data_IF_545424499244
#
_entry.id   IF_545424499244
#
_cell.length_a   1.000
_cell.length_b   1.000
_cell.length_c   1.000
_cell.angle_alpha   90.00
_cell.angle_beta   90.00
_cell.angle_gamma   90.00
#
_symmetry.space_group_name_H-M   'P 1'
#
loop_
_entity.id
_entity.type
_entity.pdbx_description
1 polymer ?
#
# COMPACT_ATOMS: atom_id res chain seq x y z
N UNK A 1 -12.86 -73.23 1.18
CA UNK A 1 -14.12 -72.98 1.59
C UNK A 1 -13.65 -71.39 2.15
N UNK A 2 -13.44 -70.20 1.07
CA UNK A 2 -14.08 -69.69 0.24
C UNK A 2 -13.69 -68.05 0.74
N UNK A 3 -13.43 -66.79 0.73
CA UNK A 3 -13.16 -66.33 -0.44
C UNK A 3 -13.04 -65.25 -0.55
N UNK A 4 -11.74 -64.30 -1.37
CA UNK A 4 -12.01 -63.04 -1.23
C UNK A 4 -11.30 -62.94 -2.90
N UNK A 5 -11.57 -62.79 -3.72
CA UNK A 5 -11.69 -62.40 -5.20
C UNK A 5 -11.53 -61.14 -5.38
N UNK A 6 -10.23 -60.61 -6.35
CA UNK A 6 -10.11 -59.50 -6.74
C UNK A 6 -11.03 -58.61 -7.50
N UNK A 7 -10.13 -57.51 -7.36
CA UNK A 7 -10.48 -56.82 -8.65
C UNK A 7 -9.43 -55.59 -8.57
N UNK A 8 -8.86 -55.30 -9.64
CA UNK A 8 -7.72 -54.69 -10.15
C UNK A 8 -8.71 -53.43 -10.98
N UNK A 9 -7.79 -52.16 -10.48
CA UNK A 9 -8.30 -50.45 -11.60
C UNK A 9 -7.56 -49.44 -11.58
N UNK A 10 -6.77 -48.85 -12.03
CA UNK A 10 -6.72 -47.34 -12.70
C UNK A 10 -6.43 -46.38 -11.73
N UNK A 11 -5.66 -45.82 -11.95
CA UNK A 11 -5.68 -44.55 -11.83
C UNK A 11 -3.85 -43.98 -12.57
N UNK A 12 -3.36 -43.85 -13.74
CA UNK A 12 -2.09 -43.21 -13.96
C UNK A 12 -2.96 -42.04 -14.48
N UNK A 13 -2.18 -41.01 -14.29
CA UNK A 13 -2.06 -39.44 -14.54
C UNK A 13 -0.50 -39.08 -14.17
N UNK A 14 0.26 -38.81 -15.32
CA UNK A 14 1.11 -37.62 -14.93
C UNK A 14 1.13 -36.61 -14.15
N UNK A 15 1.75 -36.88 -13.55
CA UNK A 15 2.28 -35.30 -12.68
C UNK A 15 3.29 -34.49 -13.60
N UNK A 16 2.74 -33.45 -14.32
CA UNK A 16 2.89 -32.91 -15.21
C UNK A 16 3.71 -31.64 -14.44
N UNK A 17 5.26 -32.03 -14.54
CA UNK A 17 6.45 -30.87 -13.99
C UNK A 17 6.44 -29.71 -14.47
N UNK A 18 5.32 -29.15 -15.06
CA UNK A 18 4.98 -28.05 -15.67
C UNK A 18 4.44 -26.23 -14.75
N UNK A 19 4.61 -26.39 -13.68
CA UNK A 19 4.82 -25.26 -12.71
C UNK A 19 5.73 -24.52 -11.89
N UNK A 20 6.95 -24.74 -12.30
CA UNK A 20 8.16 -23.62 -12.20
C UNK A 20 8.75 -22.73 -13.64
N UNK A 21 7.70 -21.73 -13.75
CA UNK A 21 8.17 -20.82 -14.64
C UNK A 21 8.61 -19.63 -13.98
N UNK A 22 10.15 -19.55 -14.13
CA UNK A 22 10.85 -18.29 -13.34
C UNK A 22 10.20 -17.24 -13.48
N UNK A 23 9.85 -16.60 -11.76
CA UNK A 23 10.53 -15.20 -11.90
C UNK A 23 11.28 -14.79 -11.54
N UNK A 24 11.51 -14.07 -13.15
CA UNK A 24 13.34 -12.60 -12.68
C UNK A 24 13.07 -11.89 -12.52
N UNK A 25 13.47 -10.98 -11.71
CA UNK A 25 12.91 -9.71 -11.14
C UNK A 25 13.24 -8.72 -12.59
N UNK A 26 12.40 -8.24 -12.88
CA UNK A 26 12.17 -6.87 -13.75
C UNK A 26 13.81 -6.31 -13.77
N UNK A 27 14.62 -6.38 -14.82
CA UNK A 27 15.91 -5.65 -14.58
C UNK A 27 15.53 -4.54 -15.27
N UNK A 28 16.03 -3.61 -15.11
CA UNK A 28 15.45 -2.36 -15.62
C UNK A 28 17.47 -2.03 -15.58
N UNK A 29 17.39 -1.23 -17.00
CA UNK A 29 18.87 -0.43 -17.86
C UNK A 29 19.64 0.18 -17.19
N UNK A 30 20.77 -0.01 -16.33
CA UNK A 30 21.52 0.60 -15.38
C UNK A 30 21.08 2.12 -15.96
N UNK A 31 20.60 3.23 -15.13
CA UNK A 31 20.44 4.42 -15.33
C UNK A 31 21.86 5.33 -14.16
N UNK A 32 22.92 5.29 -14.30
CA UNK A 32 23.83 6.06 -13.49
C UNK A 32 23.64 7.36 -13.61
N UNK A 33 23.08 8.15 -13.04
CA UNK A 33 23.44 9.61 -12.73
C UNK A 33 22.67 10.79 -12.01
N UNK A 34 23.13 10.53 -11.07
CA UNK A 34 22.74 11.65 -9.93
C UNK A 34 23.25 12.98 -9.93
N UNK A 35 22.40 13.52 -10.14
CA UNK A 35 22.68 14.72 -10.32
C UNK A 35 22.31 16.25 -8.71
N UNK A 36 22.45 17.10 -8.53
CA UNK A 36 22.40 18.17 -7.49
C UNK A 36 21.08 18.59 -7.46
N UNK A 37 20.27 18.71 -6.61
CA UNK A 37 18.71 19.65 -6.60
C UNK A 37 19.23 21.13 -6.70
N UNK A 38 18.83 21.85 -8.01
CA UNK A 38 18.93 23.03 -8.03
C UNK A 38 17.34 22.99 -8.90
N UNK A 39 17.04 24.74 -9.27
CA UNK A 39 15.90 25.45 -9.21
C UNK A 39 15.57 24.54 -10.57
N UNK A 40 16.19 23.86 -11.59
CA UNK A 40 16.00 23.22 -13.11
C UNK A 40 15.21 21.57 -12.49
N UNK A 41 15.83 21.11 -11.75
CA UNK A 41 15.15 20.07 -11.61
C UNK A 41 13.84 19.36 -11.70
N UNK A 42 13.42 20.25 -11.27
CA UNK A 42 11.72 20.46 -11.18
C UNK A 42 10.62 20.90 -12.77
N UNK A 43 11.51 21.64 -13.08
CA UNK A 43 11.04 22.01 -14.38
C UNK A 43 11.29 20.63 -15.20
N UNK A 44 12.25 19.82 -15.27
CA UNK A 44 12.76 18.73 -15.80
C UNK A 44 12.08 17.42 -15.54
N UNK A 45 11.95 17.21 -14.84
CA UNK A 45 10.26 16.34 -14.22
C UNK A 45 9.38 16.83 -14.26
N UNK A 46 9.05 17.65 -14.46
CA UNK A 46 7.27 17.64 -14.61
C UNK A 46 7.19 17.78 -16.24
N UNK A 47 8.47 18.02 -17.11
CA UNK A 47 8.53 17.68 -18.83
C UNK A 47 8.06 16.34 -18.68
N UNK A 48 9.40 15.72 -18.15
CA UNK A 48 9.30 13.92 -18.47
C UNK A 48 8.08 13.44 -17.97
N UNK A 49 7.26 13.69 -16.82
CA UNK A 49 5.89 13.60 -16.34
C UNK A 49 5.20 13.75 -17.93
N UNK A 50 4.79 15.03 -18.45
CA UNK A 50 4.08 15.23 -19.26
C UNK A 50 4.50 14.41 -20.49
N UNK A 51 5.57 14.45 -20.87
CA UNK A 51 6.19 13.77 -22.32
C UNK A 51 5.68 12.29 -21.80
N UNK A 52 5.63 11.47 -21.04
CA UNK A 52 5.30 10.42 -20.51
C UNK A 52 4.15 10.16 -20.60
N UNK A 53 2.83 10.89 -20.05
CA UNK A 53 1.53 10.88 -19.97
C UNK A 53 1.03 10.97 -21.56
N UNK A 54 2.34 11.76 -22.44
CA UNK A 54 1.29 11.76 -23.88
C UNK A 54 1.82 10.66 -24.86
N UNK A 55 2.69 10.09 -24.23
CA UNK A 55 3.08 8.43 -24.80
C UNK A 55 2.35 7.36 -24.58
N UNK A 56 1.85 7.48 -23.00
CA UNK A 56 0.71 6.44 -22.44
C UNK A 56 -0.32 6.52 -22.96
N UNK A 57 -0.60 7.96 -23.30
CA UNK A 57 -2.04 8.69 -23.93
C UNK A 57 -2.39 7.80 -25.30
N UNK A 58 -1.03 7.92 -26.20
CA UNK A 58 -1.19 7.14 -27.54
C UNK A 58 -0.98 6.10 -27.60
N UNK A 59 -0.47 5.43 -27.15
CA UNK A 59 -0.96 3.67 -26.56
C UNK A 59 -2.10 3.36 -25.98
N UNK A 60 -2.79 4.21 -25.06
CA UNK A 60 -4.27 4.09 -24.96
C UNK A 60 -5.19 4.28 -25.95
N UNK A 61 -5.07 4.89 -27.00
CA UNK A 61 -5.87 5.56 -27.91
C UNK A 61 -6.64 7.03 -27.12
N UNK A 62 -5.89 7.84 -26.10
CA UNK A 62 -6.62 8.87 -25.24
C UNK A 62 -5.52 9.85 -25.90
N UNK A 63 -6.34 11.33 -26.15
CA UNK A 63 -6.32 12.71 -25.65
C UNK A 63 -5.42 13.03 -24.67
N UNK A 64 -4.34 13.89 -24.68
CA UNK A 64 -3.56 14.14 -23.74
C UNK A 64 -4.35 15.15 -23.09
N UNK A 65 -5.19 16.13 -23.40
CA UNK A 65 -6.17 16.87 -23.30
C UNK A 65 -7.12 16.69 -22.63
N UNK A 66 -7.71 15.34 -22.23
CA UNK A 66 -8.76 15.09 -21.63
C UNK A 66 -8.02 14.22 -20.02
N UNK A 67 -6.69 13.92 -19.57
CA UNK A 67 -5.86 14.01 -18.51
C UNK A 67 -5.98 14.95 -17.61
N UNK A 68 -6.64 14.69 -16.42
CA UNK A 68 -6.19 15.44 -15.36
C UNK A 68 -5.74 14.84 -14.24
N UNK A 69 -4.90 16.23 -13.91
CA UNK A 69 -4.04 15.29 -12.76
C UNK A 69 -4.81 15.84 -11.50
N UNK A 70 -4.82 14.48 -10.82
CA UNK A 70 -5.63 14.11 -9.40
C UNK A 70 -4.58 14.12 -8.34
N UNK A 71 -3.24 14.00 -8.45
CA UNK A 71 -2.00 13.83 -7.35
C UNK A 71 -0.77 13.80 -7.80
N UNK A 72 -0.16 14.61 -7.48
CA UNK A 72 1.34 14.59 -7.62
C UNK A 72 2.45 14.30 -6.27
N UNK A 73 2.29 12.90 -5.97
CA UNK A 73 3.46 12.95 -4.52
C UNK A 73 5.08 12.34 -5.26
N UNK A 74 4.62 11.14 -4.48
CA UNK A 74 5.35 9.76 -4.97
C UNK A 74 5.04 9.21 -5.86
N UNK A 75 3.80 9.50 -6.60
CA UNK A 75 3.62 9.31 -7.96
C UNK A 75 2.88 10.45 -8.81
N UNK A 76 3.12 10.62 -10.04
CA UNK A 76 1.86 11.39 -10.98
C UNK A 76 0.38 10.68 -11.46
N UNK A 77 -0.55 10.37 -10.69
CA UNK A 77 -1.88 10.08 -11.10
C UNK A 77 -2.53 11.19 -11.45
N UNK A 78 -3.25 10.43 -12.89
CA UNK A 78 -4.15 10.95 -13.90
C UNK A 78 -4.98 10.42 -13.99
N UNK A 79 -6.56 10.96 -14.00
CA UNK A 79 -7.89 10.75 -14.55
C UNK A 79 -8.03 11.14 -16.00
N UNK A 80 -8.18 9.78 -16.84
CA UNK A 80 -8.81 9.95 -18.33
C UNK A 80 -10.11 9.67 -18.62
N UNK A 81 -11.03 10.81 -18.24
CA UNK A 81 -12.35 9.65 -18.25
C UNK A 81 -12.66 9.64 -19.56
N UNK A 82 -12.21 10.41 -20.60
CA UNK A 82 -12.57 9.35 -22.10
C UNK A 82 -12.01 7.98 -22.51
N UNK A 83 -11.14 7.57 -21.58
CA UNK A 83 -10.91 6.56 -21.70
C UNK A 83 -10.82 5.66 -20.85
N UNK A 84 -11.81 5.84 -19.52
CA UNK A 84 -12.17 5.33 -18.81
C UNK A 84 -11.10 4.75 -17.50
N UNK A 85 -9.55 5.71 -17.42
CA UNK A 85 -8.53 5.09 -17.06
C UNK A 85 -7.97 5.78 -15.78
N UNK A 86 -7.31 5.80 -15.06
CA UNK A 86 -6.58 6.18 -13.82
C UNK A 86 -4.85 5.79 -14.53
N UNK A 87 -4.21 6.55 -15.00
CA UNK A 87 -3.07 6.09 -15.01
C UNK A 87 -2.21 6.75 -13.72
N UNK A 88 -1.40 5.92 -13.51
CA UNK A 88 0.02 6.19 -12.43
C UNK A 88 1.39 6.07 -12.52
N UNK A 89 1.66 7.06 -12.66
CA UNK A 89 3.05 7.50 -13.38
C UNK A 89 4.56 7.43 -11.75
N UNK A 90 5.05 6.30 -11.88
CA UNK A 90 5.97 6.11 -10.45
C UNK A 90 7.69 7.30 -10.88
N UNK A 91 7.57 7.71 -9.38
CA UNK A 91 8.99 8.91 -9.58
C UNK A 91 9.95 8.51 -8.83
N UNK A 92 9.87 7.12 -8.27
CA UNK A 92 10.96 6.86 -7.50
C UNK A 92 11.90 5.30 -8.50
N UNK A 93 12.70 5.50 -8.72
CA UNK A 93 13.22 4.51 -9.64
C UNK A 93 13.41 2.56 -9.33
N UNK A 94 12.89 2.62 -7.89
CA UNK A 94 12.87 1.23 -7.65
C UNK A 94 11.23 0.72 -7.67
N UNK A 95 10.96 1.67 -8.33
CA UNK A 95 9.44 1.21 -8.02
C UNK A 95 7.95 0.12 -8.77
N UNK A 96 9.29 -0.60 -9.71
CA UNK A 96 9.11 -1.49 -10.66
C UNK A 96 8.28 -2.73 -9.80
N UNK A 97 9.21 -3.44 -9.20
CA UNK A 97 8.88 -4.76 -8.28
C UNK A 97 7.54 -3.98 -7.58
N UNK A 98 7.60 -3.22 -6.95
CA UNK A 98 6.39 -2.89 -6.45
C UNK A 98 4.98 -2.63 -7.13
N UNK A 99 4.84 -2.40 -8.24
CA UNK A 99 3.91 -2.08 -8.51
C UNK A 99 3.56 -3.14 -9.48
N UNK A 100 4.99 -3.99 -10.44
CA UNK A 100 4.40 -5.75 -10.82
C UNK A 100 3.61 -6.56 -9.79
N UNK A 101 3.86 -5.88 -8.58
CA UNK A 101 3.24 -7.09 -7.57
C UNK A 101 2.04 -6.52 -7.04
N UNK A 102 1.77 -5.24 -7.27
CA UNK A 102 0.16 -4.62 -6.87
C UNK A 102 -0.54 -5.09 -8.13
N UNK A 103 -0.33 -5.24 -8.94
CA UNK A 103 -0.81 -5.47 -10.47
C UNK A 103 -1.24 -7.10 -10.47
N UNK A 104 0.14 -7.63 -10.39
CA UNK A 104 -0.31 -9.06 -9.99
C UNK A 104 -1.43 -9.73 -8.97
N UNK A 105 -1.46 -9.36 -7.93
CA UNK A 105 -2.09 -9.60 -6.51
C UNK A 105 -3.42 -8.70 -7.01
N UNK A 106 -3.64 -7.49 -7.50
CA UNK A 106 -5.41 -7.26 -7.79
C UNK A 106 -5.88 -7.67 -9.08
N UNK A 107 -5.03 -8.53 -9.96
CA UNK A 107 -5.78 -9.13 -10.91
C UNK A 107 -5.97 -10.57 -10.42
N UNK A 108 -5.24 -10.80 -9.44
CA UNK A 108 -5.71 -11.46 -8.98
C UNK A 108 -7.10 -11.94 -7.77
N UNK A 109 -6.71 -11.15 -6.93
CA UNK A 109 -7.69 -10.79 -6.18
C UNK A 109 -9.18 -10.55 -7.02
N UNK A 110 -9.51 -9.64 -7.70
CA UNK A 110 -10.21 -9.36 -8.60
C UNK A 110 -11.27 -10.84 -9.40
N UNK A 111 -10.66 -11.86 -9.89
CA UNK A 111 -11.16 -12.89 -10.37
C UNK A 111 -11.39 -13.59 -9.03
N UNK A 112 -11.16 -13.34 -8.10
CA UNK A 112 -11.90 -14.14 -6.37
C UNK A 112 -12.86 -13.07 -6.59
N UNK A 113 -13.34 -12.55 -6.42
CA UNK A 113 -14.42 -11.46 -6.36
C UNK A 113 -14.26 -10.60 -5.15
N UNK A 114 -13.42 -10.53 -4.70
CA UNK A 114 -12.39 -9.26 -3.73
C UNK A 114 -12.84 -7.87 -4.21
N UNK A 115 -13.41 -7.20 -3.42
CA UNK A 115 -13.73 -5.62 -3.73
C UNK A 115 -12.28 -4.75 -4.03
N UNK A 116 -11.79 -4.68 -5.44
CA UNK A 116 -10.08 -4.19 -5.37
C UNK A 116 -10.79 -3.65 -6.91
N UNK A 117 -9.37 -2.33 -7.11
CA UNK A 117 -9.57 -1.62 -8.01
C UNK A 117 -8.81 -2.62 -9.61
N UNK A 118 -9.31 -2.59 -10.60
CA UNK A 118 -8.80 -3.41 -11.59
C UNK A 118 -7.65 -2.86 -12.53
N UNK A 119 -6.47 -3.53 -12.94
CA UNK A 119 -5.71 -3.25 -13.85
C UNK A 119 -6.53 -3.34 -15.40
N UNK A 120 -6.19 -1.81 -15.97
CA UNK A 120 -6.77 -1.68 -17.46
C UNK A 120 -5.96 -2.68 -18.27
N UNK A 121 -6.14 -3.93 -18.32
CA UNK A 121 -5.14 -4.96 -19.20
C UNK A 121 -5.22 -4.63 -20.78
N UNK A 122 -6.46 -4.12 -20.99
CA UNK A 122 -6.63 -3.29 -22.56
C UNK A 122 -5.51 -2.52 -22.70
N UNK A 123 -4.97 -1.81 -21.96
CA UNK A 123 -3.64 -0.94 -22.03
C UNK A 123 -2.36 -2.07 -22.63
N UNK A 124 -2.19 -3.35 -22.35
CA UNK A 124 -1.14 -4.08 -22.93
C UNK A 124 -1.08 -4.61 -21.76
N UNK A 125 0.34 -5.10 -21.81
CA UNK A 125 1.60 -5.80 -20.63
C UNK A 125 2.09 -4.70 -19.56
N UNK A 126 1.49 -4.65 -18.27
CA UNK A 126 1.95 -3.85 -17.42
C UNK A 126 2.98 -4.65 -16.29
N UNK A 127 3.52 -3.86 -15.64
CA UNK A 127 3.89 -2.20 -15.82
C UNK A 127 4.34 -1.72 -16.86
N UNK A 128 4.33 -0.84 -17.55
CA UNK A 128 4.49 -0.29 -18.84
C UNK A 128 6.09 0.44 -18.03
N UNK A 129 7.45 0.45 -19.34
CA UNK A 129 8.23 1.59 -19.16
C UNK A 129 8.59 2.16 -20.42
N UNK A 130 8.18 4.01 -19.74
CA UNK A 130 8.45 4.50 -20.70
C UNK A 130 8.68 5.89 -20.19
N UNK A 131 9.79 6.39 -21.10
CA UNK A 131 10.51 7.40 -20.53
C UNK A 131 11.37 7.37 -19.74
N UNK A 132 11.64 6.29 -18.90
CA UNK A 132 12.41 5.61 -18.29
C UNK A 132 11.89 6.08 -16.62
N UNK A 133 10.33 5.53 -16.63
CA UNK A 133 9.15 5.61 -15.40
C UNK A 133 8.94 4.62 -15.66
N UNK A 134 8.62 3.72 -14.37
CA UNK A 134 7.33 2.66 -14.31
C UNK A 134 6.18 3.19 -14.66
N UNK A 135 5.19 3.42 -15.24
CA UNK A 135 3.72 3.26 -15.56
C UNK A 135 2.79 2.70 -15.16
N UNK A 136 1.75 2.43 -14.59
CA UNK A 136 0.74 1.47 -14.21
C UNK A 136 -0.83 1.94 -14.69
N UNK A 137 -1.79 1.29 -15.27
CA UNK A 137 -2.73 1.69 -15.95
C UNK A 137 -4.05 1.15 -15.39
N UNK A 138 -4.67 1.84 -14.84
CA UNK A 138 -5.94 0.96 -13.70
C UNK A 138 -7.29 1.37 -14.65
N UNK A 139 -8.28 1.04 -14.57
CA UNK A 139 -9.83 1.30 -14.40
C UNK A 139 -10.39 2.40 -13.57
N UNK A 140 -10.96 3.10 -14.15
CA UNK A 140 -11.15 4.20 -13.60
C UNK A 140 -12.65 3.74 -12.77
N UNK A 141 -12.39 4.04 -11.52
CA UNK A 141 -13.29 3.61 -10.24
C UNK A 141 -14.01 5.18 -10.59
N UNK A 142 -15.38 5.37 -11.60
CA UNK A 142 -16.01 6.30 -11.29
C UNK A 142 -17.22 6.50 -10.15
N UNK A 143 -17.41 7.15 -9.31
CA UNK A 143 -18.05 7.65 -8.42
C UNK A 143 -19.08 9.22 -8.54
N UNK A 144 -20.03 8.93 -8.56
CA UNK A 144 -20.78 10.35 -8.78
C UNK A 144 -20.55 11.09 -7.56
N UNK A 145 -20.25 12.80 -7.98
CA UNK A 145 -19.83 13.70 -6.66
C UNK A 145 -20.70 13.57 -5.81
N UNK A 146 -21.68 13.53 -5.53
CA UNK A 146 -22.45 13.46 -4.52
C UNK A 146 -22.58 12.04 -3.52
N UNK A 147 -21.61 11.09 -3.74
CA UNK A 147 -21.42 9.96 -3.07
C UNK A 147 -20.89 9.52 -2.01
N UNK A 148 -21.59 8.83 -0.90
CA UNK A 148 -21.00 9.25 0.52
C UNK A 148 -19.81 8.66 0.79
N UNK A 149 -19.04 8.86 1.50
CA UNK A 149 -17.25 8.49 1.38
C UNK A 149 -17.82 7.16 2.15
N UNK A 150 -16.66 6.36 1.78
CA UNK A 150 -16.43 5.02 2.29
C UNK A 150 -16.36 4.96 3.54
N UNK A 151 -17.12 3.78 4.20
CA UNK A 151 -17.73 3.83 5.95
C UNK A 151 -16.03 2.51 6.01
N UNK A 152 -15.99 2.88 7.45
CA UNK A 152 -15.29 1.60 8.61
C UNK A 152 -16.02 0.21 8.41
N UNK A 153 -17.60 0.82 8.45
CA UNK A 153 -17.85 -1.18 8.36
C UNK A 153 -17.69 -1.98 7.01
N UNK A 154 -17.98 -0.48 5.45
CA UNK A 154 -17.29 -1.56 4.45
C UNK A 154 -15.74 -1.68 4.76
N UNK A 155 -15.28 -0.72 5.11
CA UNK A 155 -13.73 -1.50 5.39
C UNK A 155 -13.80 -2.78 6.13
N UNK A 156 -14.16 -3.01 7.10
CA UNK A 156 -14.19 -4.03 7.61
C UNK A 156 -14.70 -5.42 7.03
N UNK A 157 -15.72 -5.11 6.15
CA UNK A 157 -16.29 -6.25 5.13
C UNK A 157 -15.23 -6.87 4.18
N UNK A 158 -14.89 -5.81 3.63
CA UNK A 158 -13.84 -6.11 2.43
C UNK A 158 -12.38 -6.92 3.03
N UNK A 159 -11.98 -6.05 4.36
CA UNK A 159 -10.78 -6.85 5.40
C UNK A 159 -11.03 -8.01 5.64
N UNK A 160 -12.11 -8.67 5.77
CA UNK A 160 -12.89 -9.90 6.36
C UNK A 160 -12.57 -10.96 4.72
N UNK A 161 -13.43 -10.08 3.86
CA UNK A 161 -13.23 -11.04 2.50
C UNK A 161 -11.63 -11.30 2.02
N UNK A 162 -10.48 -9.93 2.79
CA UNK A 162 -9.47 -9.98 1.71
C UNK A 162 -8.66 -11.27 2.56
N UNK A 163 -8.71 -11.27 3.99
CA UNK A 163 -7.95 -12.00 4.87
C UNK A 163 -8.58 -13.30 4.72
N UNK A 164 -9.48 -13.93 4.22
CA UNK A 164 -10.04 -14.99 4.42
C UNK A 164 -9.45 -16.03 2.74
N UNK A 165 -9.06 -14.95 1.95
CA UNK A 165 -8.21 -15.72 1.11
C UNK A 165 -7.14 -16.83 1.03
N UNK A 166 -6.73 -17.21 0.52
CA UNK A 166 -5.22 -18.18 0.44
C UNK A 166 -4.29 -17.68 -0.07
N UNK A 167 -2.85 -17.94 -0.03
CA UNK A 167 -1.97 -17.37 -0.11
C UNK A 167 -2.08 -17.46 -1.98
N UNK A 168 -1.59 -16.12 -2.27
CA UNK A 168 -1.29 -16.07 -3.87
C UNK A 168 -0.67 -17.38 -4.30
N UNK A 169 -0.58 -17.61 -5.51
CA UNK A 169 -0.24 -19.02 -5.73
C UNK A 169 1.57 -18.26 -6.52
N UNK A 170 2.00 -16.74 -6.19
CA UNK A 170 3.13 -16.35 -6.77
C UNK A 170 3.71 -15.51 -5.83
N UNK A 171 4.88 -15.30 -5.86
CA UNK A 171 5.73 -14.53 -4.65
C UNK A 171 5.19 -13.04 -4.31
N UNK A 172 4.97 -12.57 -3.18
CA UNK A 172 4.27 -11.55 -2.95
C UNK A 172 5.56 -11.12 -1.15
N UNK A 173 5.50 -9.79 -1.33
CA UNK A 173 6.66 -9.36 -0.08
C UNK A 173 6.37 -9.97 1.17
N UNK A 174 6.63 -10.02 2.02
CA UNK A 174 6.55 -10.11 3.20
C UNK A 174 6.50 -9.28 4.50
N UNK A 175 5.79 -9.05 5.35
CA UNK A 175 5.98 -7.84 6.41
C UNK A 175 7.25 -8.25 7.61
N UNK A 176 8.29 -8.04 7.15
CA UNK A 176 9.32 -8.86 8.09
C UNK A 176 9.64 -7.53 9.00
N UNK A 177 10.26 -6.36 8.93
CA UNK A 177 10.50 -5.31 9.65
C UNK A 177 9.81 -4.01 9.66
N UNK A 178 9.12 -3.78 10.25
CA UNK A 178 8.03 -2.10 10.26
C UNK A 178 9.02 -1.20 10.10
N UNK A 179 9.84 -1.31 10.51
CA UNK A 179 10.98 -0.27 10.62
C UNK A 179 12.22 -0.20 9.77
N UNK A 180 12.06 -1.00 8.99
CA UNK A 180 13.23 -0.56 7.88
C UNK A 180 13.41 0.22 6.69
N UNK A 181 12.56 1.12 6.73
CA UNK A 181 12.39 2.58 6.02
C UNK A 181 12.61 3.41 6.71
N UNK A 182 12.11 3.83 8.06
CA UNK A 182 12.17 4.29 9.39
C UNK A 182 13.56 4.83 9.55
N UNK A 183 14.52 3.53 9.75
CA UNK A 183 15.74 3.49 10.25
C UNK A 183 16.62 4.32 8.83
N UNK A 184 16.35 3.78 7.49
CA UNK A 184 16.80 4.42 6.61
C UNK A 184 16.36 6.08 6.62
N UNK A 185 15.62 6.75 6.88
CA UNK A 185 14.93 7.84 6.64
C UNK A 185 15.66 8.59 7.88
N UNK A 186 15.99 8.26 9.02
CA UNK A 186 16.50 8.40 10.12
C UNK A 186 18.14 8.66 9.84
N UNK A 187 18.88 7.70 9.61
CA UNK A 187 20.21 8.14 8.72
C UNK A 187 20.83 8.91 8.57
N UNK A 188 19.89 9.27 7.43
CA UNK A 188 19.99 10.12 5.76
C UNK A 188 19.80 11.40 6.47
N UNK A 189 18.78 11.80 7.55
CA UNK A 189 17.81 12.86 7.51
C UNK A 189 19.08 14.11 8.49
N UNK A 190 18.96 15.44 7.63
CA UNK A 190 19.40 16.72 7.75
C UNK A 190 18.40 17.63 8.60
N UNK A 191 17.54 17.02 8.99
CA UNK A 191 16.22 17.79 10.10
C UNK A 191 15.93 17.33 11.48
N UNK A 192 16.97 16.09 11.43
CA UNK A 192 17.12 15.81 12.55
C UNK A 192 18.79 15.70 13.99
N UNK A 193 18.40 16.60 15.01
CA UNK A 193 19.63 16.57 15.73
C UNK A 193 19.90 15.28 16.50
N UNK A 194 20.74 15.03 16.63
CA UNK A 194 21.77 13.75 17.36
C UNK A 194 21.05 13.16 18.25
N UNK A 195 20.56 14.06 19.25
CA UNK A 195 19.38 13.76 20.15
C UNK A 195 18.29 12.95 19.87
N UNK A 196 17.62 13.75 18.57
CA UNK A 196 16.35 12.70 18.36
C UNK A 196 16.76 11.49 17.24
N UNK A 197 17.84 11.69 16.69
CA UNK A 197 18.50 10.27 16.02
C UNK A 197 18.75 9.69 16.55
N UNK A 198 19.27 9.13 17.41
CA UNK A 198 19.58 8.21 18.69
C UNK A 198 18.10 7.73 19.79
N UNK A 199 16.96 8.94 19.83
CA UNK A 199 16.21 8.03 20.14
C UNK A 199 15.42 7.43 19.37
N UNK A 200 14.97 7.66 17.64
CA UNK A 200 14.17 7.34 17.14
C UNK A 200 14.78 5.99 16.56
N UNK A 201 16.30 5.89 16.68
CA UNK A 201 17.01 4.44 16.49
C UNK A 201 16.81 3.61 17.58
N UNK A 202 16.91 4.00 18.83
CA UNK A 202 16.83 2.84 19.82
C UNK A 202 15.18 2.48 19.94
N UNK A 203 13.79 3.49 20.01
CA UNK A 203 12.88 3.27 19.96
C UNK A 203 12.19 2.61 18.85
N UNK A 204 13.02 2.41 18.00
CA UNK A 204 12.66 1.51 16.86
C UNK A 204 13.39 0.12 17.36
N UNK A 205 14.58 -0.20 17.71
CA UNK A 205 14.52 -1.07 18.11
C UNK A 205 14.16 -1.86 19.77
N UNK A 206 13.46 -1.22 20.29
CA UNK A 206 13.08 -1.82 21.20
C UNK A 206 11.45 -2.04 20.66
N UNK A 207 10.76 -1.14 20.04
CA UNK A 207 9.71 -2.01 19.43
C UNK A 207 9.88 -2.82 18.23
N UNK A 208 11.19 -3.32 17.58
CA UNK A 208 11.37 -4.20 16.82
C UNK A 208 11.39 -5.44 17.38
N UNK A 209 11.81 -5.58 18.78
CA UNK A 209 12.04 -6.65 19.46
C UNK A 209 10.23 -6.93 20.16
N UNK A 210 10.02 -5.99 20.41
CA UNK A 210 8.03 -6.40 20.91
C UNK A 210 7.87 -6.45 19.35
N UNK A 211 7.71 -6.27 18.83
CA UNK A 211 7.17 -6.61 17.30
C UNK A 211 7.34 -8.35 17.06
N UNK A 212 8.53 -8.90 17.46
CA UNK A 212 9.10 -10.51 17.29
C UNK A 212 8.38 -10.97 18.11
N UNK A 213 8.20 -10.58 19.43
CA UNK A 213 7.56 -10.94 20.32
C UNK A 213 6.35 -10.89 21.05
N UNK A 214 5.15 -10.59 19.89
CA UNK A 214 4.09 -10.50 19.78
C UNK A 214 3.51 -11.94 19.50
N UNK A 215 3.10 -12.54 20.00
CA UNK A 215 1.74 -13.73 19.61
C UNK A 215 0.10 -13.22 19.22
N UNK A 216 0.13 -13.55 17.80
CA UNK A 216 -0.93 -13.66 16.57
C UNK A 216 -2.27 -14.08 17.02
N UNK A 217 -3.22 -13.84 17.34
CA UNK A 217 -4.22 -14.88 17.59
C UNK A 217 -4.48 -15.78 16.49
N UNK A 218 -4.13 -15.03 15.00
CA UNK A 218 -4.81 -15.77 13.92
C UNK A 218 -3.34 -16.04 13.05
N UNK A 219 -3.91 -17.03 11.71
CA UNK A 219 -2.93 -16.80 10.86
C UNK A 219 -2.58 -16.17 9.67
N UNK A 220 -1.26 -16.05 9.32
CA UNK A 220 -0.70 -14.91 8.28
C UNK A 220 -1.99 -15.16 7.41
N UNK A 221 -1.80 -14.02 6.52
CA UNK A 221 -3.07 -13.28 5.39
C UNK A 221 -2.39 -12.45 4.63
N UNK A 222 -2.35 -12.72 3.13
CA UNK A 222 -2.42 -11.20 2.40
C UNK A 222 -3.07 -10.25 3.30
N UNK A 223 -1.81 -8.86 3.61
CA UNK A 223 -2.41 -7.80 3.97
C UNK A 223 -2.94 -6.70 2.95
N UNK A 224 -3.24 -5.59 3.19
CA UNK A 224 -2.77 -4.59 2.45
C UNK A 224 -1.87 -3.42 2.58
N UNK A 225 -1.60 -3.22 3.92
CA UNK A 225 -0.46 -2.85 4.49
C UNK A 225 -1.02 -1.34 5.04
N UNK A 226 -1.65 -0.64 4.50
CA UNK A 226 -2.12 0.42 4.49
C UNK A 226 -3.74 0.75 4.49
N UNK A 227 -4.19 -0.23 4.98
CA UNK A 227 -6.19 -0.54 5.23
C UNK A 227 -6.32 0.84 5.97
N UNK A 228 -7.23 1.91 4.97
CA UNK A 228 -8.11 2.81 5.80
C UNK A 228 -9.14 2.99 4.72
N UNK A 229 -10.44 3.85 5.30
CA UNK A 229 -11.75 4.46 4.32
C UNK A 229 -11.40 5.36 3.83
N UNK A 230 -9.93 6.02 3.40
CA UNK A 230 -9.56 6.98 2.57
C UNK A 230 -8.95 6.30 1.46
N UNK A 231 -8.93 4.86 1.14
CA UNK A 231 -8.00 3.97 0.05
C UNK A 231 -9.26 2.98 -0.13
N UNK A 232 -10.39 3.42 0.19
CA UNK A 232 -11.86 3.09 -0.49
C UNK A 232 -12.19 3.80 -1.38
N UNK A 233 -12.83 3.26 -2.76
CA UNK A 233 -13.62 3.82 -4.06
C UNK A 233 -14.43 3.37 -4.22
N UNK A 234 -15.91 4.35 -4.33
CA UNK A 234 -17.00 4.24 -4.30
C UNK A 234 -16.99 3.98 -5.91
N UNK A 235 -18.06 2.86 -6.06
CA UNK A 235 -18.36 2.51 -7.65
C UNK A 235 -19.61 2.82 -7.80
N UNK A 236 -20.05 3.62 -9.38
CA UNK A 236 -21.31 4.00 -9.40
C UNK A 236 -22.50 3.08 -8.91
N UNK A 237 -22.43 1.68 -8.56
CA UNK A 237 -23.19 0.96 -8.12
C UNK A 237 -23.64 1.12 -6.48
N UNK A 238 -22.60 2.02 -6.01
CA UNK A 238 -22.71 1.84 -4.23
C UNK A 238 -21.81 1.30 -3.82
N UNK A 239 -20.93 -0.16 -4.45
CA UNK A 239 -20.04 -0.73 -3.84
C UNK A 239 -18.42 0.47 -3.28
N UNK A 240 -18.27 -0.49 -2.31
CA UNK A 240 -16.84 -0.04 -1.95
C UNK A 240 -15.63 -0.87 -2.49
N UNK A 241 -14.44 -0.30 -3.29
CA UNK A 241 -13.38 -1.27 -3.66
C UNK A 241 -12.26 -0.77 -3.07
N UNK A 242 -11.05 -1.65 -2.86
CA UNK A 242 -10.08 -1.02 -1.73
C UNK A 242 -9.03 -0.80 -3.12
N UNK A 243 -8.05 0.27 -2.79
CA UNK A 243 -7.12 0.71 -3.99
C UNK A 243 -5.91 1.18 -2.95
N UNK A 244 -4.76 1.21 -4.24
CA UNK A 244 -2.92 1.20 -3.16
C UNK A 244 -2.54 0.28 -2.80
N UNK A 245 -2.82 -0.36 -3.38
CA UNK A 245 -2.27 -1.73 -3.09
C UNK A 245 -0.17 -2.06 -3.53
N UNK A 246 0.39 -0.65 -3.10
CA UNK A 246 1.34 -0.22 -2.77
C UNK A 246 2.16 -1.31 -2.32
N UNK A 247 1.54 -1.20 -0.64
CA UNK A 247 1.66 -1.91 0.56
C UNK A 247 1.34 -3.31 0.65
N UNK A 248 1.06 -3.59 -0.24
CA UNK A 248 0.41 -5.60 0.13
C UNK A 248 1.88 -6.36 0.52
N UNK A 249 1.53 -7.46 0.65
CA UNK A 249 2.26 -8.24 1.60
C UNK A 249 1.39 -9.13 2.33
N UNK A 250 2.06 -10.61 2.17
CA UNK A 250 2.24 -11.48 3.81
C UNK A 250 2.27 -11.30 4.49
N UNK A 251 1.36 -11.17 5.69
CA UNK A 251 1.59 -10.97 7.19
C UNK A 251 0.75 -11.38 8.27
N UNK A 252 0.79 -10.37 9.35
CA UNK A 252 -0.26 -10.58 10.06
C UNK A 252 -2.06 -9.71 10.01
N UNK A 253 -3.20 -10.61 10.29
CA UNK A 253 -4.42 -9.28 9.49
C UNK A 253 -4.63 -8.24 10.48
N UNK A 254 -3.47 -8.26 11.73
CA UNK A 254 -3.84 -7.18 12.66
C UNK A 254 -2.92 -5.98 12.13
N UNK A 255 -1.91 -6.10 11.58
CA UNK A 255 -1.19 -5.03 10.77
C UNK A 255 -2.18 -4.24 10.04
N UNK A 256 -3.33 -4.64 8.98
CA UNK A 256 -4.40 -3.94 8.41
C UNK A 256 -5.50 -3.42 9.59
N UNK A 257 -5.80 -4.25 10.17
CA UNK A 257 -7.02 -3.51 11.74
C UNK A 257 -6.09 -2.68 12.32
N UNK A 258 -5.10 -2.94 12.48
CA UNK A 258 -4.09 -1.39 13.54
C UNK A 258 -4.42 -0.28 13.01
N UNK A 259 -4.30 0.11 11.71
CA UNK A 259 -4.53 1.24 11.12
C UNK A 259 -5.25 2.05 11.58
N UNK A 260 -6.69 1.81 11.41
CA UNK A 260 -7.62 2.79 11.66
C UNK A 260 -7.54 3.19 13.11
N UNK A 261 -7.09 2.35 14.32
CA UNK A 261 -6.97 2.61 15.65
C UNK A 261 -5.97 3.27 15.43
N UNK A 262 -4.76 4.03 15.38
CA UNK A 262 -3.45 4.79 14.91
C UNK A 262 -4.20 5.70 14.60
N UNK A 263 -4.91 6.08 13.19
CA UNK A 263 -5.35 7.09 12.50
C UNK A 263 -6.75 7.74 13.78
N UNK A 264 -7.61 6.66 13.65
CA UNK A 264 -8.44 6.99 15.50
C UNK A 264 -7.53 7.73 16.36
N UNK A 265 -6.26 7.84 17.00
CA UNK A 265 -5.60 7.58 17.91
C UNK A 265 -5.12 9.13 17.93
N UNK A 266 -4.74 9.12 16.39
CA UNK A 266 -3.52 10.38 16.02
C UNK A 266 -4.36 11.77 15.27
N UNK A 267 -5.28 10.89 14.29
CA UNK A 267 -6.46 12.11 13.73
C UNK A 267 -7.27 12.09 14.10
N UNK A 268 -8.21 11.56 15.12
CA UNK A 268 -9.54 11.55 15.57
C UNK A 268 -10.74 11.15 14.31
N UNK A 269 -9.88 10.24 13.57
CA UNK A 269 -10.76 10.04 12.21
C UNK A 269 -10.04 8.49 11.91
N UNK A 270 -10.90 7.35 11.49
CA UNK A 270 -12.04 7.26 11.81
C UNK A 270 -12.57 7.55 13.61
N UNK A 271 -13.71 7.55 13.97
CA UNK A 271 -13.94 7.76 15.54
C UNK A 271 -13.93 6.77 15.65
N UNK A 272 -14.49 6.95 17.33
CA UNK A 272 -14.73 5.19 18.29
C UNK A 272 -15.63 4.30 17.91
N UNK A 273 -17.16 4.83 17.43
CA UNK A 273 -18.17 4.26 16.57
C UNK A 273 -17.82 3.74 15.43
N UNK A 274 -17.27 4.64 14.79
CA UNK A 274 -16.22 3.84 13.41
C UNK A 274 -15.85 2.41 13.61
N UNK A 275 -14.51 2.59 14.70
CA UNK A 275 -14.03 1.17 14.72
C UNK A 275 -15.23 0.18 15.53
N UNK A 276 -15.91 0.44 16.36
CA UNK A 276 -17.39 -0.43 16.61
C UNK A 276 -17.72 -0.88 15.39
N UNK A 277 -18.67 -0.29 14.14
CA UNK A 277 -18.74 -0.99 13.29
C UNK A 277 -17.95 -1.63 12.54
N UNK A 278 -16.60 -1.25 12.16
CA UNK A 278 -15.42 -1.62 11.57
C UNK A 278 -15.40 -3.04 12.81
N UNK A 279 -15.38 -3.52 13.73
CA UNK A 279 -15.18 -4.52 13.98
C UNK A 279 -16.20 -5.32 14.18
N UNK A 280 -17.53 -5.00 14.52
CA UNK A 280 -18.56 -5.72 13.78
C UNK A 280 -18.82 -6.44 12.25
N UNK A 281 -18.36 -5.38 11.43
CA UNK A 281 -18.56 -5.65 9.82
C UNK A 281 -17.45 -7.08 9.22
N UNK A 282 -15.87 -6.58 10.83
CA UNK A 282 -14.86 -7.63 10.31
C UNK A 282 -15.06 -8.97 11.18
N UNK A 283 -15.84 -8.81 11.85
CA UNK A 283 -16.28 -10.46 13.11
C UNK A 283 -15.15 -10.17 14.34
N UNK A 284 -14.26 -9.47 14.30
CA UNK A 284 -13.26 -9.63 15.57
C UNK A 284 -12.81 -8.09 15.64
N UNK A 285 -13.00 -8.18 17.21
CA UNK A 285 -12.42 -6.57 17.87
C UNK A 285 -10.53 -6.82 18.02
N UNK A 286 -9.99 -6.45 17.57
CA UNK A 286 -8.38 -6.39 17.80
C UNK A 286 -8.99 -5.36 19.04
N UNK A 287 -9.42 -4.84 19.55
CA UNK A 287 -9.17 -4.19 20.90
C UNK A 287 -8.78 -5.38 21.98
N UNK A 288 -9.83 -6.48 21.85
CA UNK A 288 -9.74 -7.90 22.62
C UNK A 288 -7.86 -8.32 22.75
N UNK A 289 -7.22 -7.95 22.07
CA UNK A 289 -6.07 -8.60 21.63
C UNK A 289 -5.09 -7.70 22.60
N UNK A 290 -3.94 -8.16 23.07
CA UNK A 290 -3.36 -7.26 24.41
C UNK A 290 -2.19 -6.60 23.56
N UNK A 291 -1.96 -7.42 22.20
CA UNK A 291 -0.77 -6.47 21.11
C UNK A 291 -1.09 -5.48 20.16
N UNK A 292 -2.58 -5.00 20.50
CA UNK A 292 -3.06 -4.04 19.60
C UNK A 292 -2.04 -2.44 19.97
N UNK A 293 -2.08 -2.09 21.48
CA UNK A 293 -0.78 -1.18 22.02
C UNK A 293 0.57 -0.95 21.34
N UNK A 294 1.11 -2.54 21.08
CA UNK A 294 1.80 -2.18 20.65
C UNK A 294 2.26 -2.37 19.28
N UNK A 295 1.27 -2.55 18.14
CA UNK A 295 1.48 -2.31 16.55
C UNK A 295 1.06 -0.34 16.73
N UNK A 296 -0.17 0.01 17.44
CA UNK A 296 0.09 1.12 17.28
C UNK A 296 1.16 2.18 17.65
N UNK A 297 1.80 2.05 18.78
CA UNK A 297 2.92 2.66 18.77
C UNK A 297 4.10 2.04 18.17
N UNK A 298 3.78 0.73 17.40
CA UNK A 298 4.90 0.64 15.98
C UNK A 298 4.48 1.85 14.63
N UNK A 299 3.21 1.58 14.45
CA UNK A 299 2.40 2.66 13.40
C UNK A 299 3.31 4.10 13.71
N UNK A 300 3.00 4.49 15.00
CA UNK A 300 3.16 5.99 15.22
C UNK A 300 4.66 6.65 14.99
N UNK A 301 5.37 5.53 14.89
CA UNK A 301 6.55 5.45 15.19
C UNK A 301 7.26 4.89 13.19
N UNK A 302 6.68 3.97 12.91
CA UNK A 302 7.36 3.97 11.18
C UNK A 302 6.35 5.10 10.71
N UNK A 303 5.35 5.46 10.98
CA UNK A 303 4.30 6.82 10.08
C UNK A 303 5.16 7.99 9.74
N UNK A 304 6.35 7.99 10.94
CA UNK A 304 7.56 9.06 10.91
C UNK A 304 7.89 9.58 8.94
N UNK A 305 8.46 8.24 9.01
CA UNK A 305 9.35 7.93 8.02
C UNK A 305 8.74 8.73 6.69
N UNK A 306 7.74 8.86 6.02
CA UNK A 306 7.26 9.86 4.75
C UNK A 306 7.63 11.02 4.99
N UNK A 307 7.38 11.97 6.68
CA UNK A 307 7.28 13.02 6.57
C UNK A 307 9.22 13.54 6.85
N UNK A 308 10.18 12.67 7.65
CA UNK A 308 11.08 12.81 7.32
C UNK A 308 12.17 12.59 6.00
N UNK A 309 11.48 12.22 5.21
CA UNK A 309 11.52 11.79 3.93
C UNK A 309 11.32 13.24 3.21
N UNK A 310 10.45 14.12 3.21
CA UNK A 310 9.99 15.12 3.11
C UNK A 310 10.12 16.03 3.50
N UNK A 311 10.52 16.34 4.96
CA UNK A 311 11.17 17.40 5.47
C UNK A 311 12.41 18.24 5.04
N UNK A 312 13.44 17.62 4.56
CA UNK A 312 14.20 19.01 3.52
C UNK A 312 13.51 20.01 2.57
N UNK A 313 12.88 19.42 1.74
CA UNK A 313 11.74 20.27 1.04
C UNK A 313 10.45 20.79 1.00
N UNK A 314 9.74 19.93 2.55
CA UNK A 314 8.75 20.91 2.55
C UNK A 314 8.42 21.45 4.44
N UNK A 315 8.11 22.76 4.14
CA UNK A 315 8.43 23.08 5.89
C UNK A 315 6.97 22.57 6.68
N UNK A 316 6.03 22.23 6.21
CA UNK A 316 5.09 21.35 6.54
C UNK A 316 5.20 20.09 6.75
N UNK A 317 6.31 19.33 6.29
CA UNK A 317 6.51 18.36 7.35
C UNK A 317 7.68 17.88 8.08
N UNK A 318 8.69 19.21 8.18
CA UNK A 318 9.70 19.44 9.37
C UNK A 318 9.01 19.91 10.76
N UNK A 319 7.78 20.62 10.63
CA UNK A 319 6.69 21.28 11.51
C UNK A 319 6.01 19.84 12.19
N UNK A 320 5.36 18.50 11.32
CA UNK A 320 4.75 17.59 11.41
C UNK A 320 6.32 16.59 12.35
N UNK A 321 7.81 16.37 11.76
CA UNK A 321 8.52 15.81 12.37
C UNK A 321 8.85 16.19 13.73
N UNK A 322 9.04 17.41 14.32
CA UNK A 322 9.02 18.21 15.02
C UNK A 322 8.13 17.86 16.30
N UNK A 323 6.64 18.40 15.61
CA UNK A 323 5.46 18.03 17.03
C UNK A 323 5.59 16.68 17.11
N UNK A 324 5.47 15.29 16.08
CA UNK A 324 5.28 14.46 16.39
C UNK A 324 6.29 13.33 17.44
N UNK A 325 7.51 13.87 17.30
CA UNK A 325 8.99 13.50 17.74
C UNK A 325 8.59 13.87 19.45
N UNK A 326 8.33 15.50 19.59
CA UNK A 326 7.71 15.71 20.69
C UNK A 326 6.88 14.85 21.64
N UNK A 327 5.96 14.32 20.98
CA UNK A 327 4.60 14.15 21.83
C UNK A 327 4.89 12.66 21.92
N UNK A 328 5.83 12.00 21.18
CA UNK A 328 6.00 10.63 21.23
C UNK A 328 7.43 10.67 22.27
N UNK A 329 8.48 11.90 22.51
CA UNK A 329 9.24 11.60 23.76
C UNK A 329 8.93 11.94 24.64
N UNK A 330 7.85 12.51 25.38
CA UNK A 330 6.46 12.50 26.05
C UNK A 330 6.05 11.65 26.46
N UNK A 331 5.43 10.51 25.75
CA UNK A 331 4.75 9.62 25.95
C UNK A 331 3.36 10.47 25.72
N UNK A 332 2.99 11.23 25.19
CA UNK A 332 1.51 12.29 24.98
C UNK A 332 1.10 10.99 23.96
N UNK A 333 -0.19 10.38 24.50
CA UNK A 333 -0.63 9.06 23.30
C UNK A 333 -2.33 10.12 22.92
N UNK A 334 -2.27 11.49 23.72
CA UNK A 334 -3.50 12.05 22.94
C UNK A 334 -3.39 13.46 22.52
N UNK A 335 -1.72 13.54 22.40
CA UNK A 335 -1.94 14.43 21.14
C UNK A 335 -2.49 14.32 19.55
N UNK A 336 -3.00 14.74 19.30
CA UNK A 336 -3.19 14.92 17.65
C UNK A 336 -2.40 15.52 17.27
N UNK A 337 -2.15 14.93 15.98
CA UNK A 337 -1.31 14.96 14.59
C UNK A 337 -2.23 15.44 13.40
N UNK A 338 -1.32 16.41 12.61
CA UNK A 338 -2.10 16.54 11.29
C UNK A 338 -2.03 15.71 9.98
N UNK A 339 -3.25 14.65 9.28
CA UNK A 339 -3.13 13.71 8.40
C UNK A 339 -2.30 14.35 7.34
N UNK A 340 -1.49 13.16 6.41
CA UNK A 340 -1.23 13.72 5.33
C UNK A 340 -1.94 14.51 4.59
N UNK A 341 -1.35 15.38 3.76
CA UNK A 341 -2.59 16.28 3.02
C UNK A 341 -2.71 17.42 3.34
N UNK A 342 -3.12 17.56 4.66
CA UNK A 342 -3.85 19.01 5.32
C UNK A 342 -2.87 19.71 5.75
#
# INVERSE_FOLDING_TARGET
>A
MERRTLLTGMTGVDRDDRIHAGWTPLRLPDATAARTAGMGDGEDLRHSIEQTLDAVCRRIGARREDAELLHLHSNAVYRITSAGVVVRIALAHDAANRIATSLRVTRWLAARGVPTVEPADEAGEQPLLVNGHVVSVWRLVDAPPDTATATAYELGQILRTLHAQPEPPFPVPTVDDPFARLRHETRTSTVLSDRQRAWLLNRADELGRAWKALRYPHPPALVHGDAHPGNLLRTRDGRAVLCDWDGVALGHREWDLVQVHYTCRRFGRPTTPDLDTLAEAYGWDIRDWPGLDTLIAIRELSGLSPYLRTAPGKPAARREVAWRLKTLMRGDVQARWRPPGS
#
